data_IF_626310370909
#
_entry.id   IF_626310370909
#
_cell.length_a   1.000
_cell.length_b   1.000
_cell.length_c   1.000
_cell.angle_alpha   90.00
_cell.angle_beta   90.00
_cell.angle_gamma   90.00
#
_symmetry.space_group_name_H-M   'P 1'
#
loop_
_entity.id
_entity.type
_entity.pdbx_description
1 polymer ?
#
# COMPACT_ATOMS: atom_id res chain seq x y z
N UNK A 1 -34.62 36.85 40.97
CA UNK A 1 -34.15 35.66 40.44
C UNK A 1 -34.60 34.93 39.61
N UNK A 2 -35.62 35.10 39.06
CA UNK A 2 -36.08 34.59 37.63
C UNK A 2 -35.26 35.65 36.36
N UNK A 3 -35.49 36.52 36.55
CA UNK A 3 -34.59 37.52 35.39
C UNK A 3 -33.70 36.97 35.23
N UNK A 4 -32.68 36.32 35.75
CA UNK A 4 -31.30 36.01 36.02
C UNK A 4 -31.35 34.71 35.54
N UNK A 5 -31.80 33.87 35.69
CA UNK A 5 -32.08 32.70 35.22
C UNK A 5 -32.75 32.63 33.92
N UNK A 6 -33.66 33.19 33.69
CA UNK A 6 -33.87 33.72 32.24
C UNK A 6 -32.57 34.01 30.83
N UNK A 7 -31.94 35.28 31.65
CA UNK A 7 -30.87 35.53 30.88
C UNK A 7 -30.05 34.59 30.58
N UNK A 8 -29.57 33.66 31.88
CA UNK A 8 -28.80 32.36 31.57
C UNK A 8 -29.05 31.18 30.71
N UNK A 9 -30.25 31.24 30.79
CA UNK A 9 -30.88 30.08 29.68
C UNK A 9 -30.80 31.22 28.73
N UNK A 10 -31.19 31.99 27.78
CA UNK A 10 -31.04 32.39 26.87
C UNK A 10 -29.46 32.28 26.35
N UNK A 11 -28.47 32.53 26.85
CA UNK A 11 -27.29 32.77 26.73
C UNK A 11 -26.86 31.44 26.47
N UNK A 12 -27.06 30.76 27.11
CA UNK A 12 -26.71 28.77 26.97
C UNK A 12 -27.56 28.36 26.03
N UNK A 13 -28.48 29.05 25.16
CA UNK A 13 -28.86 28.23 24.35
C UNK A 13 -28.73 28.64 23.03
N UNK A 14 -28.48 30.21 23.10
CA UNK A 14 -27.66 31.05 22.27
C UNK A 14 -26.03 30.56 21.62
N UNK A 15 -25.59 30.34 22.62
CA UNK A 15 -23.73 29.17 22.94
C UNK A 15 -24.22 27.75 21.94
N UNK A 16 -25.20 27.35 22.75
CA UNK A 16 -25.72 25.66 22.02
C UNK A 16 -25.33 25.85 21.05
N UNK A 17 -26.69 26.64 20.14
CA UNK A 17 -26.74 27.23 18.84
C UNK A 17 -25.35 27.35 17.67
N UNK A 18 -25.07 28.12 18.25
CA UNK A 18 -23.65 28.51 18.03
C UNK A 18 -22.70 27.15 17.46
N UNK A 19 -22.58 26.51 18.62
CA UNK A 19 -21.53 25.59 18.72
C UNK A 19 -22.17 24.11 17.90
N UNK A 20 -23.59 24.23 17.04
CA UNK A 20 -24.22 22.99 17.09
C UNK A 20 -24.36 23.61 15.12
N UNK A 21 -24.19 25.08 14.79
CA UNK A 21 -23.78 25.50 13.64
C UNK A 21 -21.87 25.48 12.96
N UNK A 22 -21.36 26.09 13.93
CA UNK A 22 -20.27 25.18 14.02
C UNK A 22 -19.72 23.75 13.65
N UNK A 23 -20.63 22.89 14.13
CA UNK A 23 -20.32 21.36 13.95
C UNK A 23 -20.73 21.21 12.40
N UNK A 24 -22.28 21.39 12.26
CA UNK A 24 -22.83 21.34 11.01
C UNK A 24 -22.08 21.90 9.72
N UNK A 25 -20.97 23.29 9.93
CA UNK A 25 -19.93 23.70 8.83
C UNK A 25 -19.42 22.88 8.86
N UNK A 26 -18.55 22.38 9.77
CA UNK A 26 -17.49 21.51 9.54
C UNK A 26 -18.04 20.18 8.99
N UNK A 27 -18.65 19.53 9.55
CA UNK A 27 -19.42 18.36 8.84
C UNK A 27 -19.43 18.67 7.44
N UNK A 28 -20.36 19.37 7.09
CA UNK A 28 -20.34 19.88 5.61
C UNK A 28 -18.75 19.91 4.66
N UNK A 29 -17.79 20.68 5.27
CA UNK A 29 -16.81 20.80 4.93
C UNK A 29 -15.88 19.41 4.77
N UNK A 30 -16.02 18.71 6.39
CA UNK A 30 -15.55 17.44 5.73
C UNK A 30 -15.39 16.49 4.85
N UNK A 31 -17.21 16.34 4.41
CA UNK A 31 -17.83 15.61 3.02
C UNK A 31 -17.98 16.46 2.00
N UNK A 32 -17.19 17.85 1.76
CA UNK A 32 -17.63 17.99 0.30
C UNK A 32 -16.00 18.55 0.32
N UNK A 33 -15.66 18.77 0.85
CA UNK A 33 -13.58 19.66 0.50
C UNK A 33 -12.68 18.66 1.66
N UNK A 34 -12.92 18.10 2.17
CA UNK A 34 -11.75 16.95 2.92
C UNK A 34 -12.16 15.83 2.05
N UNK A 35 -11.32 15.49 0.75
CA UNK A 35 -10.87 14.54 0.32
C UNK A 35 -9.70 13.78 0.94
N UNK A 36 -9.59 13.23 2.06
CA UNK A 36 -8.41 12.46 2.32
C UNK A 36 -7.47 11.80 1.55
N UNK A 37 -6.29 11.59 1.03
CA UNK A 37 -5.34 11.05 0.68
C UNK A 37 -6.13 9.62 0.54
N UNK A 38 -6.11 9.05 -0.85
CA UNK A 38 -6.53 7.77 -1.15
C UNK A 38 -5.78 7.33 -2.17
N UNK A 39 -5.24 5.71 -2.06
CA UNK A 39 -4.46 5.57 -3.38
C UNK A 39 -5.17 3.82 -3.10
N UNK A 40 -5.12 3.18 -4.22
CA UNK A 40 -5.38 1.92 -4.29
C UNK A 40 -4.57 1.16 -5.33
N UNK A 41 -4.07 0.03 -4.84
CA UNK A 41 -3.63 -1.27 -5.87
C UNK A 41 -4.71 -1.80 -6.39
N UNK A 42 -4.61 -1.71 -7.91
CA UNK A 42 -5.86 -2.70 -8.15
C UNK A 42 -5.13 -3.62 -9.12
N UNK A 43 -4.96 -5.01 -9.09
CA UNK A 43 -4.74 -5.89 -9.77
C UNK A 43 -5.57 -6.42 -11.06
N UNK A 44 -4.82 -6.27 -12.33
CA UNK A 44 -5.39 -6.82 -13.33
C UNK A 44 -5.36 -8.55 -13.62
N UNK A 45 -6.63 -9.00 -14.43
CA UNK A 45 -6.40 -10.24 -14.81
C UNK A 45 -5.22 -9.93 -15.85
N UNK A 46 -4.27 -11.75 -15.86
CA UNK A 46 -3.30 -11.58 -16.81
C UNK A 46 -3.95 -11.58 -18.11
N UNK A 47 -2.93 -10.42 -18.99
CA UNK A 47 -3.61 -10.72 -20.45
C UNK A 47 -3.18 -11.91 -21.42
N UNK A 48 -3.29 -13.10 -21.60
CA UNK A 48 -2.89 -14.39 -22.21
C UNK A 48 -2.03 -14.02 -23.78
N UNK A 49 -2.17 -12.51 -24.20
CA UNK A 49 -1.39 -12.36 -25.20
C UNK A 49 -0.21 -12.45 -25.16
N UNK A 50 0.62 -11.41 -23.23
CA UNK A 50 1.97 -10.81 -23.61
C UNK A 50 2.56 -11.76 -22.82
N UNK A 51 2.02 -12.48 -22.11
CA UNK A 51 3.19 -13.13 -20.84
C UNK A 51 3.52 -12.06 -19.45
N UNK A 52 2.63 -11.30 -19.62
CA UNK A 52 2.43 -9.81 -18.56
C UNK A 52 1.55 -9.80 -17.29
N UNK A 53 2.10 -9.67 -16.47
CA UNK A 53 1.42 -9.61 -15.34
C UNK A 53 1.54 -7.91 -15.11
N UNK A 54 -0.24 -7.54 -15.20
CA UNK A 54 -0.20 -5.88 -14.66
C UNK A 54 -1.15 -6.01 -13.42
N UNK A 55 -0.43 -4.37 -12.96
CA UNK A 55 -1.43 -4.30 -11.99
C UNK A 55 -1.70 -2.32 -12.36
N UNK A 56 -2.55 -1.57 -12.26
CA UNK A 56 -2.87 -0.28 -11.56
C UNK A 56 -2.81 0.45 -10.13
N UNK A 57 -2.52 1.29 -10.19
CA UNK A 57 -2.45 2.09 -9.19
C UNK A 57 -3.41 3.36 -9.44
N UNK A 58 -4.56 3.30 -8.75
CA UNK A 58 -5.36 4.54 -8.62
C UNK A 58 -5.29 5.56 -7.61
N UNK A 59 -5.47 6.77 -7.89
CA UNK A 59 -4.66 8.01 -7.24
C UNK A 59 -6.16 8.49 -7.14
N UNK A 60 -7.22 8.24 -6.16
CA UNK A 60 -8.35 8.78 -5.99
C UNK A 60 -8.12 9.96 -4.76
N UNK A 61 -6.72 10.79 -4.08
CA UNK A 61 -6.17 12.45 -3.91
C UNK A 61 -6.96 13.62 -5.03
N UNK A 62 -6.61 14.65 -4.06
CA UNK A 62 -6.49 15.34 -4.86
C UNK A 62 -5.48 16.44 -5.45
N UNK A 63 -4.20 15.38 -5.41
CA UNK A 63 -2.73 16.03 -4.93
C UNK A 63 -2.17 15.03 -6.50
N UNK A 64 -1.30 15.29 -7.15
CA UNK A 64 -0.75 14.58 -7.99
C UNK A 64 0.75 13.31 -7.16
N UNK A 65 0.32 12.41 -7.05
CA UNK A 65 1.33 11.01 -6.42
C UNK A 65 2.45 10.62 -6.91
N UNK A 66 3.96 10.62 -6.86
CA UNK A 66 4.99 10.10 -7.45
C UNK A 66 5.34 8.61 -6.83
N UNK A 67 5.57 8.05 -7.88
CA UNK A 67 6.04 6.67 -7.56
C UNK A 67 8.11 6.95 -7.21
N UNK A 68 8.05 6.96 -5.94
CA UNK A 68 9.51 7.11 -5.45
C UNK A 68 10.43 5.82 -5.97
N UNK A 69 9.92 4.36 -5.55
CA UNK A 69 10.50 3.49 -5.48
C UNK A 69 9.28 2.38 -5.97
N UNK A 70 9.67 1.77 -7.00
CA UNK A 70 8.75 0.26 -7.23
C UNK A 70 9.62 -0.93 -7.67
N UNK A 71 9.12 -2.26 -6.58
CA UNK A 71 9.93 -3.38 -6.69
C UNK A 71 9.38 -4.59 -6.72
N UNK A 72 9.51 -5.56 -7.57
CA UNK A 72 8.52 -6.63 -7.89
C UNK A 72 9.43 -7.68 -7.09
N UNK A 73 8.97 -8.85 -6.04
CA UNK A 73 10.01 -9.71 -5.89
C UNK A 73 9.17 -10.87 -5.62
N UNK A 74 9.70 -12.12 -6.11
CA UNK A 74 9.34 -13.17 -5.41
C UNK A 74 9.52 -13.36 -4.00
N UNK A 75 8.47 -14.08 -3.40
CA UNK A 75 8.96 -13.39 -1.34
C UNK A 75 8.54 -15.28 -1.12
N UNK A 76 9.41 -15.70 -0.09
CA UNK A 76 8.98 -16.80 0.70
C UNK A 76 9.21 -16.56 2.11
N UNK A 77 8.28 -17.22 2.91
CA UNK A 77 8.77 -16.95 4.31
C UNK A 77 10.32 -17.63 4.67
N UNK A 78 10.96 -17.13 5.76
CA UNK A 78 12.52 -17.10 6.03
C UNK A 78 12.38 -17.60 7.62
N UNK A 79 13.14 -17.71 8.02
CA UNK A 79 13.40 -18.37 9.65
C UNK A 79 13.44 -16.56 10.30
N UNK A 80 12.75 -17.09 11.27
CA UNK A 80 11.84 -15.94 12.30
C UNK A 80 11.32 -14.76 11.75
N UNK A 81 10.50 -15.52 10.98
CA UNK A 81 9.74 -14.52 10.40
C UNK A 81 9.68 -13.59 9.25
N UNK A 82 11.03 -13.76 8.95
CA UNK A 82 11.70 -12.72 7.93
C UNK A 82 11.32 -13.39 6.60
N UNK A 83 11.08 -12.74 6.15
CA UNK A 83 10.93 -12.96 3.93
C UNK A 83 12.44 -12.96 3.36
N UNK A 84 12.34 -14.18 2.37
CA UNK A 84 13.24 -14.22 1.52
C UNK A 84 13.38 -13.96 0.05
N UNK A 85 13.54 -12.52 -0.45
CA UNK A 85 12.87 -12.02 -1.75
C UNK A 85 13.67 -12.47 -2.78
N UNK A 86 13.42 -12.53 -4.23
CA UNK A 86 14.49 -12.96 -5.35
C UNK A 86 13.24 -11.99 -6.39
N UNK A 87 14.36 -10.89 -6.69
CA UNK A 87 14.13 -9.73 -7.92
C UNK A 87 13.01 -11.09 -9.14
N UNK A 88 11.42 -9.92 -9.49
CA UNK A 88 11.04 -9.87 -10.33
C UNK A 88 11.98 -9.28 -11.47
N UNK A 89 11.85 -9.40 -13.28
CA UNK A 89 12.61 -8.86 -14.10
C UNK A 89 12.04 -7.22 -14.05
N UNK A 90 12.53 -6.23 -14.75
CA UNK A 90 12.44 -5.06 -14.97
C UNK A 90 10.70 -4.57 -15.05
N UNK A 91 9.83 -3.78 -14.15
CA UNK A 91 8.58 -3.20 -14.02
C UNK A 91 8.86 -2.27 -14.91
N UNK A 92 8.09 -1.96 -15.70
CA UNK A 92 7.28 -1.08 -17.03
C UNK A 92 6.28 0.11 -16.12
N UNK A 93 6.55 1.22 -16.08
CA UNK A 93 5.31 2.06 -15.48
C UNK A 93 5.34 3.36 -15.68
N UNK A 94 4.32 4.26 -15.19
CA UNK A 94 5.21 5.84 -14.90
C UNK A 94 5.54 6.28 -13.98
N UNK A 95 6.05 7.14 -13.52
CA UNK A 95 6.79 7.62 -11.86
C UNK A 95 5.62 8.81 -11.20
N UNK A 96 4.72 9.11 -12.14
CA UNK A 96 3.70 9.96 -11.80
C UNK A 96 2.11 9.60 -11.93
N UNK A 97 1.08 10.01 -11.19
CA UNK A 97 0.11 9.30 -10.96
C UNK A 97 -1.12 10.26 -10.17
N UNK A 98 -1.48 11.16 -11.51
CA UNK A 98 -2.23 12.47 -11.74
C UNK A 98 -3.77 12.15 -10.85
N UNK A 99 -4.65 12.88 -10.37
CA UNK A 99 -5.57 12.84 -9.56
C UNK A 99 -6.43 12.52 -10.22
N UNK A 100 -7.30 11.00 -9.65
CA UNK A 100 -8.39 10.93 -10.64
C UNK A 100 -7.95 9.89 -11.84
N UNK A 101 -6.51 9.46 -11.66
CA UNK A 101 -5.91 8.86 -12.78
C UNK A 101 -5.96 7.01 -12.65
N UNK A 102 -5.90 6.26 -13.19
CA UNK A 102 -4.88 5.13 -13.05
C UNK A 102 -4.10 4.61 -13.68
N UNK A 103 -2.62 4.57 -13.05
CA UNK A 103 -1.34 4.45 -13.74
C UNK A 103 -1.24 2.71 -14.07
N UNK A 104 -1.17 2.25 -15.00
CA UNK A 104 -1.04 0.54 -15.08
C UNK A 104 0.35 0.82 -15.00
N UNK A 105 0.96 -0.59 -14.47
CA UNK A 105 2.37 -1.23 -14.05
C UNK A 105 2.15 -2.70 -14.74
N UNK A 106 3.75 -2.90 -15.51
CA UNK A 106 3.71 -4.62 -15.78
C UNK A 106 4.87 -4.96 -15.68
N UNK A 107 4.76 -6.08 -15.96
CA UNK A 107 6.15 -6.69 -15.37
C UNK A 107 6.03 -8.27 -15.91
N UNK A 108 7.26 -9.09 -16.16
CA UNK A 108 7.31 -10.35 -16.83
C UNK A 108 7.60 -11.27 -15.97
N UNK A 109 6.74 -12.16 -15.64
CA UNK A 109 7.10 -13.02 -14.25
C UNK A 109 8.26 -13.99 -15.07
N UNK A 110 9.41 -14.36 -14.80
CA UNK A 110 10.66 -15.29 -14.92
C UNK A 110 10.57 -16.52 -13.84
N UNK A 111 11.25 -17.75 -14.58
CA UNK A 111 11.28 -19.16 -13.48
C UNK A 111 12.24 -18.40 -12.57
N UNK A 112 11.75 -18.41 -10.96
CA UNK A 112 12.83 -18.38 -10.00
C UNK A 112 14.20 -19.42 -10.53
N UNK A 113 15.25 -18.48 -9.77
CA UNK A 113 16.76 -19.85 -9.52
C UNK A 113 16.48 -20.76 -8.66
N UNK A 114 16.60 -22.37 -9.32
CA UNK A 114 16.87 -23.28 -8.64
C UNK A 114 16.98 -23.32 -7.12
N UNK A 115 17.91 -22.62 -7.23
CA UNK A 115 18.44 -22.24 -5.85
C UNK A 115 17.33 -21.83 -4.43
N UNK A 116 16.51 -20.64 -5.37
CA UNK A 116 15.58 -20.03 -4.30
C UNK A 116 14.16 -21.14 -4.07
N UNK A 117 14.38 -21.59 -5.33
CA UNK A 117 13.04 -22.84 -5.56
C UNK A 117 13.27 -24.11 -4.28
N UNK A 118 14.41 -24.04 -3.92
CA UNK A 118 14.93 -25.32 -2.84
C UNK A 118 14.32 -25.05 -1.62
N UNK A 119 14.27 -23.70 -0.70
CA UNK A 119 13.61 -23.35 0.15
C UNK A 119 12.46 -23.14 -0.04
N UNK A 120 11.43 -23.37 -0.85
CA UNK A 120 10.18 -23.69 -1.34
C UNK A 120 9.22 -24.35 -0.34
N UNK A 121 8.40 -24.57 0.70
CA UNK A 121 7.79 -25.51 0.89
C UNK A 121 7.17 -26.36 -0.24
N UNK A 122 6.84 -27.29 -0.53
CA UNK A 122 5.75 -28.27 -1.51
C UNK A 122 4.60 -28.76 -0.53
N UNK A 123 3.53 -28.44 -0.94
CA UNK A 123 2.01 -28.66 -0.85
C UNK A 123 1.48 -29.56 -1.71
N UNK A 124 0.45 -30.16 -1.50
CA UNK A 124 -0.16 -31.08 -2.57
C UNK A 124 -1.20 -30.25 -3.02
N UNK A 125 -1.63 -30.39 -4.29
CA UNK A 125 -2.68 -29.66 -4.78
C UNK A 125 -4.14 -30.14 -4.66
N UNK A 126 -5.29 -29.54 -5.29
CA UNK A 126 -6.73 -30.16 -5.86
C UNK A 126 -6.16 -31.87 -6.15
N UNK A 127 -5.72 -31.65 -6.91
CA UNK A 127 -5.35 -33.45 -8.01
C UNK A 127 -4.38 -34.37 -7.11
N UNK A 128 -4.25 -33.89 -6.21
CA UNK A 128 -3.15 -34.65 -5.49
C UNK A 128 -1.63 -35.15 -5.92
N UNK A 129 -1.33 -33.60 -7.11
CA UNK A 129 0.36 -33.66 -7.70
C UNK A 129 0.91 -32.65 -6.23
N UNK A 130 2.39 -32.96 -6.07
CA UNK A 130 3.10 -32.22 -5.20
C UNK A 130 3.55 -30.93 -6.46
N UNK A 131 3.03 -29.68 -5.45
CA UNK A 131 3.11 -28.17 -6.47
C UNK A 131 4.26 -27.11 -5.63
N UNK A 132 5.09 -27.05 -5.66
CA UNK A 132 5.24 -25.36 -5.27
C UNK A 132 5.09 -24.67 -5.59
N UNK A 133 4.62 -23.43 -4.65
CA UNK A 133 3.97 -22.06 -4.74
C UNK A 133 4.19 -21.09 -4.36
N UNK A 134 4.62 -20.13 -5.13
CA UNK A 134 5.79 -18.32 -4.28
C UNK A 134 4.78 -17.38 -4.90
N UNK A 135 4.83 -16.68 -3.96
CA UNK A 135 4.03 -15.27 -3.94
C UNK A 135 4.55 -14.59 -4.69
N UNK A 136 4.39 -13.59 -5.42
CA UNK A 136 4.64 -12.45 -6.12
C UNK A 136 4.74 -11.69 -5.48
N UNK A 137 5.30 -10.49 -4.83
CA UNK A 137 5.27 -9.37 -3.97
C UNK A 137 5.59 -8.14 -4.42
N UNK A 138 4.59 -7.14 -4.71
CA UNK A 138 5.14 -5.62 -5.22
C UNK A 138 5.10 -4.70 -4.04
N UNK A 139 6.12 -4.14 -3.71
CA UNK A 139 6.66 -3.21 -2.68
C UNK A 139 6.18 -1.62 -3.51
N UNK A 140 6.27 -0.46 -2.90
CA UNK A 140 6.01 0.15 -3.73
C UNK A 140 6.69 1.58 -2.85
N UNK A 141 6.62 2.70 -2.93
CA UNK A 141 7.42 3.83 -2.70
C UNK A 141 6.37 4.56 -2.92
N UNK A 142 5.62 5.87 -2.24
CA UNK A 142 5.06 6.83 -3.28
C UNK A 142 5.01 8.03 -2.24
N UNK A 143 5.45 8.93 -2.91
CA UNK A 143 5.50 10.92 -2.32
C UNK A 143 4.40 11.54 -2.63
N UNK A 144 3.63 12.92 -2.09
CA UNK A 144 2.93 13.62 -1.86
C UNK A 144 4.12 14.85 -2.48
N UNK A 145 3.35 15.92 -2.78
CA UNK A 145 3.65 17.39 -3.74
C UNK A 145 4.58 17.73 -2.11
N UNK A 146 4.05 17.30 -0.95
CA UNK A 146 4.16 18.01 0.35
C UNK A 146 5.76 17.27 1.14
N UNK A 147 6.34 15.98 0.19
CA UNK A 147 7.36 15.78 0.53
C UNK A 147 6.96 14.43 1.44
N UNK A 148 6.08 14.13 2.14
CA UNK A 148 5.60 12.86 2.69
C UNK A 148 6.19 11.60 1.85
N UNK A 149 7.03 10.80 2.26
CA UNK A 149 6.79 9.67 1.32
C UNK A 149 6.13 8.60 2.68
N UNK A 150 5.65 7.67 1.86
CA UNK A 150 5.29 6.17 2.28
C UNK A 150 5.39 5.21 1.53
N UNK A 151 5.39 4.04 2.36
CA UNK A 151 5.56 2.67 1.30
C UNK A 151 4.63 1.48 1.44
N UNK A 152 4.13 0.49 1.17
CA UNK A 152 3.55 -0.78 1.27
C UNK A 152 3.69 -1.40 0.50
N UNK A 153 3.41 -2.82 0.81
CA UNK A 153 3.12 -3.71 -0.47
C UNK A 153 1.98 -4.72 -0.21
N UNK A 154 1.99 -5.17 -1.43
CA UNK A 154 0.73 -5.96 -1.71
C UNK A 154 1.39 -7.39 -2.31
N UNK A 155 0.54 -8.50 -2.52
CA UNK A 155 0.62 -9.50 -3.93
C UNK A 155 0.21 -9.48 -4.49
N UNK A 156 0.77 -9.57 -6.03
CA UNK A 156 -0.16 -9.40 -7.37
C UNK A 156 -0.21 -10.99 -7.98
N UNK A 157 0.13 -11.96 -7.28
CA UNK A 157 -0.12 -12.74 -7.98
C UNK A 157 0.74 -13.87 -7.47
N UNK A 158 0.86 -15.63 -7.77
CA UNK A 158 1.99 -16.23 -6.98
C UNK A 158 2.00 -17.54 -8.78
N UNK A 159 3.48 -17.71 -8.54
CA UNK A 159 4.05 -18.57 -9.20
C UNK A 159 4.25 -20.16 -8.84
N UNK A 160 3.51 -20.96 -9.66
CA UNK A 160 3.35 -22.20 -9.40
C UNK A 160 3.74 -23.10 -10.06
N UNK A 161 4.68 -24.27 -9.91
CA UNK A 161 5.62 -25.28 -10.18
C UNK A 161 5.09 -26.40 -9.86
N UNK A 162 4.80 -27.36 -10.68
CA UNK A 162 4.43 -28.95 -10.67
C UNK A 162 4.95 -29.48 -12.15
N UNK A 163 5.69 -30.58 -11.61
CA UNK A 163 6.05 -31.64 -12.61
C UNK A 163 5.22 -31.35 -14.29
N UNK A 164 4.21 -30.96 -14.26
CA UNK A 164 2.96 -31.37 -15.57
C UNK A 164 2.21 -29.66 -15.90
N UNK A 165 2.79 -28.83 -14.93
CA UNK A 165 2.01 -27.22 -15.30
C UNK A 165 3.36 -26.67 -14.62
N UNK A 166 3.76 -25.65 -15.68
CA UNK A 166 4.37 -23.97 -15.19
C UNK A 166 3.26 -23.03 -15.17
N UNK A 167 2.09 -23.13 -14.35
CA UNK A 167 1.36 -22.14 -14.10
C UNK A 167 1.59 -20.90 -13.28
N UNK A 168 1.50 -19.65 -14.17
CA UNK A 168 1.37 -18.27 -13.60
C UNK A 168 0.14 -18.20 -13.28
N UNK A 169 -0.40 -17.98 -12.33
CA UNK A 169 -1.96 -17.65 -11.21
C UNK A 169 -1.42 -15.77 -10.83
N UNK A 170 -2.58 -15.08 -11.57
CA UNK A 170 -2.02 -14.03 -11.10
C UNK A 170 -3.61 -13.16 -10.12
N UNK A 171 -3.36 -13.63 -8.78
CA UNK A 171 -4.91 -13.68 -8.32
C UNK A 171 -4.32 -12.03 -7.70
N UNK A 172 -5.54 -11.52 -8.33
CA UNK A 172 -5.74 -9.59 -8.31
C UNK A 172 -6.60 -9.18 -6.75
N UNK A 173 -5.63 -8.34 -5.41
CA UNK A 173 -6.25 -7.86 -4.52
C UNK A 173 -6.67 -6.26 -4.95
N UNK A 174 -7.76 -5.71 -4.22
CA UNK A 174 -7.99 -4.49 -4.67
C UNK A 174 -7.44 -4.17 -2.78
N UNK A 175 -6.62 -3.41 -2.62
CA UNK A 175 -5.79 -3.44 -1.28
C UNK A 175 -5.84 -1.47 -1.36
N UNK A 176 -6.58 -0.90 -0.29
CA UNK A 176 -6.07 0.34 0.10
C UNK A 176 -4.43 0.46 0.54
N UNK A 177 -3.37 1.50 -0.07
CA UNK A 177 -2.59 1.27 -0.30
C UNK A 177 -1.93 2.64 0.99
N UNK A 178 -3.06 3.24 1.58
CA UNK A 178 -2.85 3.98 2.29
C UNK A 178 -3.68 4.06 3.89
N UNK A 179 -4.45 2.70 3.99
CA UNK A 179 -4.35 2.05 5.24
C UNK A 179 -3.69 1.07 5.77
N UNK A 180 -2.75 0.82 5.04
CA UNK A 180 -1.59 0.22 5.87
C UNK A 180 -0.26 0.22 5.32
N UNK A 181 -0.01 1.60 5.15
CA UNK A 181 1.67 2.34 4.69
C UNK A 181 2.08 2.76 5.96
N UNK A 182 3.17 2.30 6.29
CA UNK A 182 4.26 3.07 6.92
C UNK A 182 4.71 3.90 6.31
N UNK A 183 4.63 5.22 7.22
CA UNK A 183 5.44 6.16 6.37
C UNK A 183 6.94 6.30 7.17
N UNK A 184 7.82 6.69 5.59
CA UNK A 184 9.28 6.42 5.69
C UNK A 184 9.42 7.69 6.53
N UNK A 185 9.69 7.40 7.92
CA UNK A 185 10.69 8.39 8.33
C UNK A 185 11.83 8.28 8.09
N UNK A 186 11.90 9.95 6.90
CA UNK A 186 13.55 9.81 7.02
C UNK A 186 14.19 10.39 8.34
N UNK A 187 15.16 8.92 8.92
CA UNK A 187 16.08 9.53 9.66
C UNK A 187 16.76 10.46 9.33
N UNK A 188 16.51 11.41 9.66
CA UNK A 188 17.76 12.17 10.40
C UNK A 188 18.62 11.82 10.67
N UNK A 189 19.31 11.19 10.00
CA UNK A 189 20.97 9.99 10.70
C UNK A 189 21.89 12.00 10.88
N UNK A 190 21.54 12.62 11.44
CA UNK A 190 22.26 13.61 11.78
C UNK A 190 22.07 13.68 13.10
N UNK A 191 22.97 13.59 14.29
CA UNK A 191 23.46 13.95 15.69
C UNK A 191 22.71 14.05 16.76
N UNK A 192 22.20 12.66 16.98
CA UNK A 192 21.89 12.43 18.16
C UNK A 192 23.23 11.78 19.11
N UNK A 193 24.32 12.66 19.21
CA UNK A 193 25.16 12.61 20.35
C UNK A 193 25.67 11.53 21.03
N UNK A 194 27.03 10.66 20.18
CA UNK A 194 27.57 9.85 21.01
C UNK A 194 28.02 10.50 22.02
N UNK A 195 27.58 10.96 22.99
CA UNK A 195 28.74 11.63 24.65
C UNK A 195 27.94 11.54 25.07
N UNK A 196 26.94 10.09 25.92
CA UNK A 196 26.43 10.07 27.10
C UNK A 196 26.63 8.56 27.05
N UNK A 197 27.95 8.79 27.27
CA UNK A 197 28.76 7.33 27.51
C UNK A 197 29.71 7.97 29.19
N UNK A 198 29.03 8.62 29.83
CA UNK A 198 29.96 8.49 31.39
C UNK A 198 29.37 7.38 31.88
N UNK A 199 30.52 6.80 31.99
CA UNK A 199 30.85 5.62 32.52
C UNK A 199 31.10 6.01 34.49
N UNK A 200 29.98 5.84 35.31
CA UNK A 200 30.57 6.00 36.76
C UNK A 200 29.76 5.21 37.09
#
# INVERSE_FOLDING_TARGET
MEMILNILSYVLDHIIAIIALCLTIFSLYMQFFHRPRRLRAITLPPYLKDNKTRFGICNASKETVYITGLYVEYSIPWYHGSTKGYPVSDVQGASVINPGSIVEFSYKAKSPPKEFMKDVPEIINSDGVPEKKVNIKVSIQFAFPDGKIYSNWFTSGSYMVSENSISESVRGVNLNLLKGPLPILDKKLEDIDSSLVEIN
#
